data_IF_368288933854
#
_entry.id   IF_368288933854
#
_cell.length_a   1.000
_cell.length_b   1.000
_cell.length_c   1.000
_cell.angle_alpha   90.00
_cell.angle_beta   90.00
_cell.angle_gamma   90.00
#
_symmetry.space_group_name_H-M   'P 1'
#
loop_
_entity.id
_entity.type
_entity.pdbx_description
1 polymer ?
#
# COMPACT_ATOMS: atom_id res chain seq x y z
N UNK A 1 11.88 -19.18 7.69
CA UNK A 1 10.68 -20.07 7.29
C UNK A 1 10.21 -19.26 6.06
N UNK A 2 9.52 -20.56 5.47
CA UNK A 2 8.72 -19.72 4.19
C UNK A 2 7.27 -19.08 4.90
N UNK A 3 6.92 -18.17 4.00
CA UNK A 3 6.09 -17.26 4.31
C UNK A 3 5.28 -16.89 3.23
N UNK A 4 3.78 -16.87 2.77
CA UNK A 4 3.66 -16.96 1.93
C UNK A 4 2.85 -15.47 1.67
N UNK A 5 2.88 -14.20 1.23
CA UNK A 5 2.53 -13.36 1.19
C UNK A 5 2.40 -12.19 -0.01
N UNK A 6 1.17 -12.06 -0.37
CA UNK A 6 1.00 -10.76 -1.33
C UNK A 6 0.91 -9.99 -1.00
N UNK A 7 2.02 -9.28 -2.01
CA UNK A 7 2.20 -7.52 -1.92
C UNK A 7 1.37 -6.64 -2.05
N UNK A 8 0.45 -6.87 -2.95
CA UNK A 8 -0.72 -5.88 -3.45
C UNK A 8 -1.70 -6.76 -3.78
N UNK A 9 -3.27 -6.28 -3.27
CA UNK A 9 -4.88 -7.02 -3.62
C UNK A 9 -5.76 -6.23 -3.86
N UNK A 10 -6.33 -6.18 -4.89
CA UNK A 10 -7.44 -5.13 -5.00
C UNK A 10 -9.14 -5.99 -5.44
N UNK A 11 -9.47 -6.28 -4.87
CA UNK A 11 -10.37 -7.39 -5.20
C UNK A 11 -11.93 -6.52 -4.86
N UNK A 12 -12.97 -7.67 -5.08
CA UNK A 12 -14.50 -7.30 -4.35
C UNK A 12 -14.86 -8.63 -3.50
N UNK A 13 -13.99 -8.30 -2.77
CA UNK A 13 -13.68 -8.45 -0.91
C UNK A 13 -15.15 -9.43 -0.39
N UNK A 14 -15.14 -10.79 -0.58
CA UNK A 14 -16.31 -11.35 0.01
C UNK A 14 -15.67 -12.62 0.43
N UNK A 15 -16.29 -13.27 1.32
CA UNK A 15 -16.27 -14.66 2.56
C UNK A 15 -15.45 -15.66 1.28
N UNK A 16 -15.72 -15.72 -0.19
CA UNK A 16 -15.38 -16.68 -1.18
C UNK A 16 -13.61 -16.36 -1.51
N UNK A 17 -13.63 -14.75 -1.27
CA UNK A 17 -11.90 -14.42 -1.85
C UNK A 17 -11.38 -15.22 -0.59
N UNK A 18 -11.59 -14.92 0.61
CA UNK A 18 -10.96 -15.45 1.79
C UNK A 18 -10.52 -16.42 2.05
N UNK A 19 -11.63 -17.63 1.58
CA UNK A 19 -11.80 -19.02 1.69
C UNK A 19 -10.85 -18.89 0.49
N UNK A 20 -10.64 -18.59 -0.56
CA UNK A 20 -9.06 -18.89 -1.72
C UNK A 20 -8.16 -18.51 -0.89
N UNK A 21 -7.73 -17.20 -0.15
CA UNK A 21 -6.70 -16.75 0.14
C UNK A 21 -6.39 -17.95 1.36
N UNK A 22 -6.91 -18.56 1.90
CA UNK A 22 -6.90 -20.03 3.08
C UNK A 22 -6.54 -21.08 1.85
N UNK A 23 -7.11 -21.40 1.19
CA UNK A 23 -6.71 -22.67 0.24
C UNK A 23 -5.16 -22.56 -0.65
N UNK A 24 -5.10 -21.30 -1.07
CA UNK A 24 -3.48 -20.76 -1.04
C UNK A 24 -2.58 -20.70 -0.35
N UNK A 25 -2.93 -21.09 1.06
CA UNK A 25 -2.42 -20.81 2.06
C UNK A 25 -1.83 -19.58 2.43
N UNK A 26 -1.72 -18.32 1.80
CA UNK A 26 -1.45 -16.79 2.23
C UNK A 26 -1.21 -16.91 3.52
N UNK A 27 -0.22 -16.27 4.46
CA UNK A 27 0.02 -16.25 5.66
C UNK A 27 -0.54 -14.41 5.46
N UNK A 28 -0.17 -13.64 4.69
CA UNK A 28 -0.51 -12.25 4.97
C UNK A 28 -0.51 -11.68 2.91
N UNK A 29 -1.50 -10.34 3.41
CA UNK A 29 -2.05 -9.74 2.22
C UNK A 29 -2.28 -8.30 2.44
N UNK A 30 -1.05 -7.09 1.22
CA UNK A 30 -1.48 -6.30 1.39
C UNK A 30 -2.56 -6.05 0.92
N UNK A 31 -3.53 -5.24 1.37
CA UNK A 31 -4.81 -4.95 0.70
C UNK A 31 -5.08 -2.99 0.02
N UNK A 32 -5.02 -2.67 -0.84
CA UNK A 32 -5.63 -1.30 -1.07
C UNK A 32 -6.85 -0.69 -0.51
N UNK A 33 -7.13 -0.31 0.03
CA UNK A 33 -8.63 0.70 0.70
C UNK A 33 -8.38 2.11 0.48
N UNK A 34 -7.39 2.67 -0.36
CA UNK A 34 -7.95 3.91 -1.19
C UNK A 34 -7.05 4.06 -2.22
N UNK A 35 -7.43 4.49 -3.28
CA UNK A 35 -7.20 3.89 -4.61
C UNK A 35 -7.75 5.31 -5.03
N UNK A 36 -8.87 6.13 -5.18
CA UNK A 36 -8.87 7.65 -5.42
C UNK A 36 -10.12 8.30 -4.66
N UNK A 37 -10.37 7.57 -3.41
CA UNK A 37 -10.73 8.09 -2.16
C UNK A 37 -9.97 9.11 -1.37
N UNK A 38 -11.28 10.14 -1.09
CA UNK A 38 -10.79 11.41 0.13
C UNK A 38 -10.26 10.28 1.62
N UNK A 39 -10.22 11.39 2.56
CA UNK A 39 -9.92 10.77 4.04
C UNK A 39 -11.33 10.63 4.57
N UNK A 40 -12.68 11.22 4.35
CA UNK A 40 -13.58 10.40 4.60
C UNK A 40 -14.50 9.04 3.87
N UNK A 41 -14.11 9.08 2.39
CA UNK A 41 -14.69 7.57 2.13
C UNK A 41 -13.70 6.68 1.99
N UNK A 42 -12.45 6.84 2.64
CA UNK A 42 -11.20 6.05 2.80
C UNK A 42 -11.85 5.29 4.28
N UNK A 43 -12.63 6.17 5.28
CA UNK A 43 -12.90 5.51 6.61
C UNK A 43 -14.40 5.02 6.16
N UNK A 44 -15.12 5.16 5.13
CA UNK A 44 -15.93 4.02 5.14
C UNK A 44 -15.36 2.29 4.57
N UNK A 45 -14.38 2.46 3.71
CA UNK A 45 -13.55 1.30 3.13
C UNK A 45 -12.77 0.79 4.73
N UNK A 46 -12.70 1.36 5.83
CA UNK A 46 -11.98 0.98 7.06
C UNK A 46 -13.27 0.34 7.34
N UNK A 47 -14.38 1.03 7.77
CA UNK A 47 -15.55 0.68 8.65
C UNK A 47 -15.54 -0.70 7.92
N UNK A 48 -16.11 -1.04 6.20
CA UNK A 48 -16.65 -2.09 6.06
C UNK A 48 -15.39 -3.14 6.09
N UNK A 49 -14.01 -3.06 6.38
CA UNK A 49 -12.78 -3.88 6.74
C UNK A 49 -12.87 -4.53 7.77
N UNK A 50 -13.26 -3.55 8.77
CA UNK A 50 -14.03 -4.20 10.16
C UNK A 50 -14.79 -4.97 10.78
N UNK A 51 -16.03 -4.67 9.64
CA UNK A 51 -16.99 -5.53 9.79
C UNK A 51 -16.81 -7.01 9.16
N UNK A 52 -15.74 -6.86 7.87
CA UNK A 52 -15.05 -8.12 7.52
C UNK A 52 -14.73 -9.05 8.43
N UNK A 53 -13.23 -8.32 9.32
CA UNK A 53 -12.74 -8.92 10.48
C UNK A 53 -13.82 -9.33 11.34
N UNK A 54 -14.93 -8.80 11.63
CA UNK A 54 -16.00 -9.39 12.76
C UNK A 54 -16.46 -10.59 12.00
N UNK A 55 -16.73 -10.64 11.44
CA UNK A 55 -17.91 -11.68 10.32
C UNK A 55 -17.27 -12.81 9.79
N UNK A 56 -15.92 -12.56 9.46
CA UNK A 56 -14.97 -13.74 8.95
C UNK A 56 -13.45 -13.62 9.88
N UNK A 57 -13.50 -13.60 11.50
CA UNK A 57 -12.66 -13.58 12.06
C UNK A 57 -12.21 -15.36 12.41
N UNK A 58 -12.62 -15.88 11.74
CA UNK A 58 -12.06 -17.84 11.64
C UNK A 58 -10.97 -17.42 10.29
N UNK A 59 -11.23 -16.23 9.46
CA UNK A 59 -10.24 -16.30 8.35
C UNK A 59 -9.16 -15.74 8.45
N UNK A 60 -9.57 -14.37 8.58
CA UNK A 60 -8.60 -13.23 8.43
C UNK A 60 -8.39 -11.94 10.13
N UNK A 61 -7.57 -11.60 10.19
CA UNK A 61 -7.51 -10.74 11.28
C UNK A 61 -6.55 -9.53 10.37
N UNK A 62 -7.04 -8.31 11.24
CA UNK A 62 -6.09 -6.97 11.02
C UNK A 62 -4.08 -7.22 11.17
N UNK A 63 -3.75 -6.58 10.52
CA UNK A 63 -1.78 -6.66 10.57
C UNK A 63 -1.51 -5.33 10.96
N UNK A 64 -0.66 -4.97 11.91
CA UNK A 64 -0.29 -4.21 12.21
C UNK A 64 1.60 -4.30 11.93
N UNK A 65 1.78 -5.48 12.12
CA UNK A 65 3.73 -5.50 12.27
C UNK A 65 3.71 -7.02 11.74
N UNK A 66 5.46 -6.99 11.10
CA UNK A 66 5.98 -8.53 10.21
C UNK A 66 5.67 -9.60 11.83
N UNK A 67 5.29 -9.24 12.90
CA UNK A 67 4.91 -10.66 14.04
C UNK A 67 3.69 -10.96 13.52
N UNK A 68 2.84 -10.42 12.83
CA UNK A 68 1.07 -10.78 13.07
C UNK A 68 1.15 -12.03 11.37
N UNK A 69 2.58 -12.00 10.61
CA UNK A 69 2.31 -12.62 9.57
C UNK A 69 2.79 -13.78 10.22
N UNK A 70 3.39 -14.10 11.36
CA UNK A 70 4.44 -15.31 11.79
C UNK A 70 2.51 -15.74 12.78
N UNK A 71 2.03 -15.13 13.50
CA UNK A 71 0.45 -15.22 14.33
C UNK A 71 -0.45 -16.48 12.98
N UNK A 72 -0.67 -15.31 11.93
CA UNK A 72 -1.39 -15.44 10.93
C UNK A 72 -0.87 -17.25 10.01
N UNK A 73 -0.06 -17.41 10.30
CA UNK A 73 0.39 -18.70 9.95
C UNK A 73 0.42 -19.60 11.06
N UNK A 74 0.64 -19.51 12.80
CA UNK A 74 0.47 -19.87 13.37
C UNK A 74 -1.08 -20.69 13.45
N UNK A 75 -2.42 -19.63 13.42
CA UNK A 75 -3.39 -19.71 13.72
C UNK A 75 -4.35 -20.52 12.54
N UNK A 76 -3.52 -20.53 10.99
CA UNK A 76 -4.15 -21.03 9.82
C UNK A 76 -5.22 -19.96 9.60
N UNK A 77 -5.08 -18.34 9.68
CA UNK A 77 -5.58 -17.58 8.96
C UNK A 77 -4.57 -16.49 7.90
N UNK A 78 -4.94 -15.69 7.23
CA UNK A 78 -4.15 -14.91 6.56
C UNK A 78 -4.34 -13.17 7.52
N UNK A 79 -3.21 -12.67 7.42
CA UNK A 79 -3.01 -11.12 7.89
C UNK A 79 -2.91 -10.65 7.17
N UNK A 80 -4.11 -9.44 7.05
CA UNK A 80 -4.59 -8.13 6.25
C UNK A 80 -3.44 -6.82 6.70
N UNK A 81 -3.12 -6.57 5.91
CA UNK A 81 -2.11 -5.18 5.72
C UNK A 81 -2.77 -4.14 5.24
N UNK A 82 -3.35 -2.65 5.60
CA UNK A 82 -3.55 -1.93 4.81
C UNK A 82 -2.60 -1.14 4.28
N UNK A 83 -2.83 -0.79 2.74
CA UNK A 83 -2.48 0.43 2.06
C UNK A 83 -3.40 0.92 1.21
N UNK A 84 -2.64 2.28 0.80
CA UNK A 84 -3.02 3.24 -0.43
C UNK A 84 -2.39 2.83 -1.65
N UNK A 85 -3.43 2.96 -3.12
CA UNK A 85 -2.56 2.84 -4.00
C UNK A 85 -2.45 4.56 -4.34
N UNK A 86 -3.29 5.62 -4.10
CA UNK A 86 -2.73 6.84 -4.04
C UNK A 86 -2.75 7.63 -2.78
N UNK A 87 -2.09 9.12 -2.75
CA UNK A 87 -2.18 9.80 -1.26
C UNK A 87 -3.56 10.08 -0.86
N UNK A 88 -4.02 10.34 -1.97
CA UNK A 88 -5.53 10.94 -1.88
C UNK A 88 -6.22 11.26 -0.01
N UNK A 89 -6.10 9.91 0.79
CA UNK A 89 -6.17 10.11 2.01
C UNK A 89 -5.44 10.84 3.13
N UNK A 90 -4.74 11.36 2.74
CA UNK A 90 -4.09 12.83 3.30
C UNK A 90 -4.28 13.85 2.92
N UNK A 91 -5.07 14.36 1.64
CA UNK A 91 -5.20 15.04 0.96
C UNK A 91 -3.94 16.23 1.16
N UNK A 92 -4.23 17.59 1.72
CA UNK A 92 -3.00 18.32 1.94
C UNK A 92 -2.55 18.45 2.93
N UNK A 93 -2.80 17.74 4.26
CA UNK A 93 -2.02 17.56 5.48
C UNK A 93 -1.61 16.27 5.81
N UNK A 94 -0.18 16.53 6.18
CA UNK A 94 0.74 15.84 5.90
C UNK A 94 0.36 14.87 7.46
N UNK A 95 -0.23 15.98 8.61
CA UNK A 95 -0.27 15.24 10.03
C UNK A 95 -1.69 14.07 9.52
N UNK A 96 -2.09 13.69 8.81
CA UNK A 96 -3.00 12.89 8.53
C UNK A 96 -2.07 11.57 8.29
N UNK A 97 -0.92 11.36 7.96
CA UNK A 97 -0.27 9.99 8.02
C UNK A 97 -0.09 9.70 9.78
N UNK A 98 -0.48 10.30 10.55
CA UNK A 98 0.16 9.63 11.90
C UNK A 98 -1.42 9.13 12.18
N UNK A 99 -2.39 10.09 11.71
CA UNK A 99 -4.25 9.53 12.00
C UNK A 99 -4.01 7.84 11.20
N UNK A 100 -3.39 7.63 10.18
CA UNK A 100 -3.98 6.74 9.41
C UNK A 100 -2.74 5.53 10.34
N UNK A 101 -2.16 5.84 10.20
CA UNK A 101 -0.94 4.61 10.57
C UNK A 101 -1.62 4.14 12.13
N UNK A 102 -1.99 5.17 13.01
CA UNK A 102 -3.06 4.62 14.37
C UNK A 102 -4.24 3.53 13.68
N UNK A 103 -4.66 4.26 12.57
CA UNK A 103 -5.70 3.10 12.01
C UNK A 103 -5.29 1.80 11.19
N UNK A 104 -4.19 1.89 11.27
CA UNK A 104 -3.64 0.60 11.03
C UNK A 104 -3.12 0.62 9.01
N UNK A 105 -3.04 1.46 8.91
CA UNK A 105 -2.18 1.46 7.59
C UNK A 105 -0.18 1.63 7.46
N UNK A 106 -0.21 0.97 6.65
CA UNK A 106 1.32 0.77 6.64
C UNK A 106 1.88 0.75 5.14
N UNK A 107 1.27 0.69 4.42
CA UNK A 107 2.00 1.07 2.47
C UNK A 107 1.39 2.23 2.41
N UNK A 108 1.59 2.99 1.89
CA UNK A 108 1.05 4.22 0.46
C UNK A 108 2.20 4.52 -0.14
N UNK A 109 1.45 4.60 -2.09
CA UNK A 109 2.01 4.99 -2.39
C UNK A 109 2.00 6.75 -2.84
N UNK A 110 2.91 7.24 -3.31
CA UNK A 110 2.94 8.81 -3.40
C UNK A 110 2.42 9.10 -4.87
N UNK A 111 2.21 8.18 -5.66
CA UNK A 111 1.40 8.95 -6.89
C UNK A 111 0.59 7.84 -7.26
N UNK A 112 -0.62 7.21 -8.39
CA UNK A 112 -1.32 6.73 -9.18
C UNK A 112 -1.75 7.30 -10.92
N UNK A 113 -0.39 6.90 -11.54
CA UNK A 113 -0.88 7.15 -12.66
C UNK A 113 -0.62 8.53 -13.20
N UNK A 114 -0.69 9.38 -12.63
CA UNK A 114 -0.58 11.08 -12.49
C UNK A 114 -0.24 11.38 -11.72
N UNK A 115 0.01 12.87 -11.89
CA UNK A 115 0.67 13.80 -11.18
C UNK A 115 -0.03 14.03 -9.57
N UNK A 116 0.60 13.43 -8.58
CA UNK A 116 -0.12 14.23 -6.82
C UNK A 116 0.55 15.64 -6.33
N UNK A 117 -0.04 15.31 -5.30
CA UNK A 117 0.74 16.37 -4.77
C UNK A 117 2.25 16.12 -3.84
N UNK A 118 2.68 15.18 -4.60
CA UNK A 118 3.85 14.60 -4.10
C UNK A 118 4.68 14.23 -4.92
N UNK A 119 4.53 13.23 -6.15
CA UNK A 119 5.48 13.46 -7.29
C UNK A 119 4.89 13.03 -8.68
N UNK A 120 5.53 12.95 -9.31
CA UNK A 120 4.92 12.26 -10.30
C UNK A 120 4.66 10.97 -11.07
N UNK A 121 3.73 10.56 -11.12
CA UNK A 121 2.77 9.57 -12.12
C UNK A 121 3.57 9.24 -13.11
N UNK A 122 3.58 7.56 -13.33
CA UNK A 122 4.08 6.98 -14.10
C UNK A 122 3.64 7.23 -15.95
N UNK A 123 2.31 7.95 -15.94
CA UNK A 123 1.31 8.28 -16.82
C UNK A 123 1.73 9.75 -17.59
N UNK A 124 1.81 10.33 -16.90
CA UNK A 124 2.03 11.85 -16.98
C UNK A 124 3.21 11.68 -18.27
N UNK A 125 3.23 12.89 -18.47
CA UNK A 125 3.99 13.38 -20.27
C UNK A 125 5.35 13.80 -19.51
N UNK A 126 5.66 14.58 -18.73
CA UNK A 126 6.84 15.08 -17.93
C UNK A 126 6.97 14.24 -16.81
N UNK A 127 8.16 13.47 -16.44
CA UNK A 127 7.79 12.71 -15.01
C UNK A 127 9.10 14.20 -13.91
N UNK A 128 8.63 15.12 -13.26
CA UNK A 128 9.34 16.39 -12.59
C UNK A 128 9.64 15.83 -11.51
N UNK A 129 9.43 14.59 -11.11
CA UNK A 129 10.39 13.83 -9.46
C UNK A 129 9.60 14.34 -8.50
N UNK A 130 10.03 14.44 -7.42
CA UNK A 130 9.47 14.50 -5.85
C UNK A 130 8.97 16.16 -6.07
N UNK A 131 8.07 16.58 -5.58
CA UNK A 131 7.69 17.96 -4.50
C UNK A 131 8.01 18.57 -3.56
N UNK A 132 8.39 19.48 -3.19
CA UNK A 132 8.74 19.96 -1.50
C UNK A 132 7.33 19.21 -0.82
N UNK A 133 6.39 18.98 -0.63
CA UNK A 133 5.68 18.23 -0.13
C UNK A 133 6.20 16.94 -0.37
N UNK A 134 5.88 16.05 -1.00
CA UNK A 134 6.54 14.45 -1.31
C UNK A 134 7.35 14.33 -0.30
N UNK A 135 8.55 15.19 -0.49
CA UNK A 135 9.78 14.97 0.56
C UNK A 135 9.43 15.42 1.86
N UNK A 136 8.70 15.74 2.68
CA UNK A 136 8.05 15.97 3.78
C UNK A 136 7.31 14.94 4.14
N UNK A 137 6.60 14.20 3.31
CA UNK A 137 5.62 13.33 3.75
C UNK A 137 6.74 11.91 3.39
N UNK A 138 8.03 11.76 2.76
CA UNK A 138 8.85 10.61 3.15
C UNK A 138 9.27 10.32 4.01
N UNK A 139 9.88 11.67 4.72
CA UNK A 139 10.24 12.27 6.14
C UNK A 139 9.85 11.42 7.12
N UNK A 140 7.96 11.89 6.82
CA UNK A 140 7.19 11.68 8.16
C UNK A 140 7.07 9.80 8.07
N UNK A 141 7.00 9.23 6.73
CA UNK A 141 6.40 8.29 6.42
C UNK A 141 7.71 7.02 7.06
N UNK A 142 8.72 7.95 6.74
CA UNK A 142 9.90 7.17 7.78
C UNK A 142 10.00 7.39 9.08
N UNK A 143 9.36 7.74 9.77
CA UNK A 143 9.48 8.61 11.25
C UNK A 143 8.26 7.54 11.55
N UNK A 144 6.92 7.36 11.54
CA UNK A 144 6.15 6.15 11.28
C UNK A 144 6.22 5.10 11.36
N UNK A 145 7.33 4.88 9.91
CA UNK A 145 7.38 3.16 9.64
C UNK A 145 6.45 3.05 8.75
N UNK A 146 5.83 3.91 8.09
CA UNK A 146 4.79 3.41 7.02
C UNK A 146 5.81 3.29 5.93
N UNK A 147 5.29 2.25 4.78
CA UNK A 147 6.26 1.77 3.72
C UNK A 147 6.01 2.73 2.63
N UNK A 148 6.90 3.51 2.36
CA UNK A 148 6.53 4.10 0.44
C UNK A 148 6.55 2.93 -0.22
N UNK A 149 5.32 2.89 -1.39
CA UNK A 149 5.20 2.16 -2.53
C UNK A 149 5.75 3.39 -4.11
N UNK A 150 6.14 2.71 -4.94
CA UNK A 150 6.49 3.81 -6.03
C UNK A 150 6.26 2.81 -7.22
N UNK A 151 5.28 1.77 -7.60
CA UNK A 151 4.97 0.91 -8.50
C UNK A 151 4.34 1.75 -9.71
N UNK A 152 3.43 2.71 -9.33
CA UNK A 152 2.82 3.60 -10.32
C UNK A 152 3.32 5.16 -10.38
N UNK A 153 3.95 5.08 -9.63
CA UNK A 153 5.18 6.38 -9.95
C UNK A 153 6.60 6.31 -11.36
N UNK A 154 5.98 7.45 -11.54
CA UNK A 154 7.33 7.73 -12.73
C UNK A 154 8.90 7.10 -11.98
N UNK A 155 9.73 6.84 -13.48
CA UNK A 155 11.01 6.80 -13.12
C UNK A 155 11.73 7.64 -12.21
N UNK A 156 11.63 8.80 -12.61
CA UNK A 156 12.62 9.86 -12.12
C UNK A 156 12.17 10.19 -10.56
N UNK A 157 11.16 10.23 -10.36
CA UNK A 157 9.97 10.08 -8.88
C UNK A 157 10.77 9.09 -7.89
N UNK A 158 10.58 7.73 -8.73
CA UNK A 158 10.97 6.42 -8.00
C UNK A 158 12.48 6.59 -7.65
N UNK A 159 13.72 7.37 -8.69
CA UNK A 159 14.79 7.09 -8.28
C UNK A 159 14.90 8.25 -7.18
N UNK A 160 14.42 9.36 -7.46
CA UNK A 160 14.41 10.08 -5.98
C UNK A 160 14.34 9.92 -4.79
N UNK A 161 13.09 9.47 -4.62
CA UNK A 161 12.24 8.49 -3.45
C UNK A 161 13.23 7.93 -3.53
N UNK A 162 14.19 6.65 -4.24
CA UNK A 162 15.27 5.84 -3.48
C UNK A 162 16.45 6.96 -2.90
N UNK A 163 16.56 7.59 -3.60
CA UNK A 163 17.66 8.76 -2.97
C UNK A 163 17.18 9.28 -1.63
N UNK A 164 16.09 9.83 -0.91
CA UNK A 164 15.77 10.71 0.00
C UNK A 164 15.44 9.64 0.63
N UNK A 165 14.66 8.76 0.62
CA UNK A 165 14.13 7.63 2.01
C UNK A 165 15.40 7.47 2.99
N UNK A 166 15.24 7.41 4.24
CA UNK A 166 15.76 6.38 4.72
C UNK A 166 15.85 5.11 5.41
N UNK A 167 14.53 4.81 4.43
CA UNK A 167 14.49 3.44 4.56
C UNK A 167 14.10 3.00 3.73
N UNK A 168 14.74 1.47 3.29
CA UNK A 168 13.69 1.17 1.90
C UNK A 168 12.31 1.32 1.42
N UNK A 169 12.58 1.64 0.27
CA UNK A 169 11.51 1.75 -0.84
C UNK A 169 10.67 0.54 -1.39
N UNK A 170 9.71 0.25 -1.65
CA UNK A 170 8.97 -0.72 -2.42
C UNK A 170 8.81 -0.80 -3.73
N UNK A 171 8.63 -1.62 -4.05
CA UNK A 171 7.63 -1.73 -5.87
C UNK A 171 6.96 -2.56 -5.87
N UNK A 172 5.55 -2.81 -5.01
CA UNK A 172 4.78 -3.97 -4.52
C UNK A 172 4.42 -4.75 -5.79
N UNK A 173 4.04 -3.98 -7.21
CA UNK A 173 3.78 -4.78 -7.94
C UNK A 173 3.97 -3.89 -9.64
N UNK A 174 5.13 -4.26 -9.80
CA UNK A 174 4.97 -4.04 -11.26
C UNK A 174 6.26 -5.23 -11.85
N UNK A 175 5.86 -4.84 -13.54
CA UNK A 175 6.89 -5.95 -14.27
C UNK A 175 7.85 -5.06 -14.90
N UNK A 176 9.36 -6.22 -15.38
CA UNK A 176 10.00 -5.55 -15.88
C UNK A 176 9.43 -4.97 -17.26
N UNK A 177 10.54 -3.62 -17.48
CA UNK A 177 10.32 -2.93 -18.75
C UNK A 177 11.52 -3.99 -20.11
N UNK A 178 12.03 -4.57 -19.67
CA UNK A 178 12.72 -5.13 -20.70
C UNK A 178 11.69 -6.64 -21.03
N UNK A 179 10.90 -7.48 -20.30
CA UNK A 179 9.72 -8.15 -21.16
C UNK A 179 8.56 -7.66 -21.36
N UNK A 180 8.15 -6.00 -21.15
CA UNK A 180 7.01 -5.72 -22.03
C UNK A 180 7.30 -4.01 -21.82
N UNK A 181 7.36 -3.23 -22.73
CA UNK A 181 7.29 -1.86 -22.61
C UNK A 181 5.97 -0.97 -22.30
N UNK A 182 5.66 -1.41 -21.04
CA UNK A 182 4.36 -0.10 -20.75
C UNK A 182 5.23 0.67 -19.69
N UNK A 183 4.75 1.70 -19.57
CA UNK A 183 5.19 3.35 -18.96
C UNK A 183 5.01 2.16 -16.80
N UNK A 184 4.20 1.79 -16.70
CA UNK A 184 4.44 1.12 -15.44
C UNK A 184 5.28 0.12 -15.20
N UNK A 185 6.08 -0.36 -15.96
CA UNK A 185 6.88 -1.17 -15.54
C UNK A 185 8.58 -0.50 -15.44
N UNK A 186 9.34 -1.53 -14.76
CA UNK A 186 10.71 -0.67 -14.21
C UNK A 186 12.16 -1.06 -15.03
N UNK A 187 12.77 -0.21 -15.11
CA UNK A 187 13.72 -0.38 -15.93
C UNK A 187 14.70 -1.30 -15.39
#
# INVERSE_FOLDING_TARGET
MDYKIDCLQYANWSKKIFLELREGGLDAVHVTIAYHETFRETILNLERWHGYFEEYHELIFQGFSASDISKAKKLGKTAIFFGFQNPSPIEDDIGLLEVWHKLGVRFMQLTYNNQSLLASGCYENEDMGLTRMGKEVIAEMNRLGIIIDMSHSGENSTLEAIEFSQTPIVISHANPAFWHPAKRNKS
#
